data_IF_626636056964
#
_entry.id   IF_626636056964
#
_cell.length_a   1.000
_cell.length_b   1.000
_cell.length_c   1.000
_cell.angle_alpha   90.00
_cell.angle_beta   90.00
_cell.angle_gamma   90.00
#
_symmetry.space_group_name_H-M   'P 1'
#
loop_
_entity.id
_entity.type
_entity.pdbx_description
1 polymer ?
#
# COMPACT_ATOMS: atom_id res chain seq x y z
N UNK A 1 9.84 34.44 -6.49
CA UNK A 1 9.15 33.63 -6.96
C UNK A 1 7.48 34.58 -8.20
N UNK A 2 6.95 35.33 -7.65
CA UNK A 2 5.76 36.05 -8.05
C UNK A 2 6.24 37.04 -9.21
N UNK A 3 7.11 37.99 -8.80
CA UNK A 3 8.03 38.78 -9.50
C UNK A 3 8.43 38.07 -11.14
N UNK A 4 9.19 37.15 -10.97
CA UNK A 4 9.92 36.35 -11.54
C UNK A 4 8.73 35.56 -13.14
N UNK A 5 7.82 35.27 -12.18
CA UNK A 5 6.43 34.50 -13.44
C UNK A 5 5.88 35.90 -13.68
N UNK A 6 5.83 37.05 -13.51
CA UNK A 6 5.14 38.16 -13.61
C UNK A 6 6.04 38.65 -15.21
N UNK A 7 7.38 38.63 -15.13
CA UNK A 7 8.03 38.92 -16.27
C UNK A 7 8.32 37.62 -17.43
N UNK A 8 8.07 36.70 -17.06
CA UNK A 8 7.84 35.42 -18.11
C UNK A 8 9.31 34.87 -17.79
N UNK A 9 10.39 34.96 -17.09
CA UNK A 9 12.02 34.57 -16.28
C UNK A 9 10.92 32.95 -15.82
N UNK A 10 11.21 32.34 -16.51
CA UNK A 10 11.31 30.88 -15.98
C UNK A 10 12.72 30.32 -15.31
N UNK A 11 13.57 30.64 -15.79
CA UNK A 11 15.42 30.58 -15.02
C UNK A 11 15.26 31.18 -13.76
N UNK A 12 14.97 32.14 -13.66
CA UNK A 12 14.82 33.45 -12.08
C UNK A 12 13.59 32.57 -11.21
N UNK A 13 12.52 32.09 -11.86
CA UNK A 13 11.53 31.25 -11.11
C UNK A 13 11.99 30.29 -10.54
N UNK A 14 12.75 29.53 -11.28
CA UNK A 14 13.09 28.10 -11.40
C UNK A 14 14.05 28.51 -9.42
N UNK A 15 15.29 29.07 -9.94
CA UNK A 15 16.43 29.39 -9.42
C UNK A 15 15.78 30.07 -7.38
N UNK A 16 14.79 30.76 -7.98
CA UNK A 16 14.18 31.35 -6.62
C UNK A 16 13.08 30.11 -5.92
N UNK A 17 12.80 28.98 -6.37
CA UNK A 17 12.12 27.82 -5.98
C UNK A 17 13.35 27.13 -5.47
N UNK A 18 14.24 26.54 -6.21
CA UNK A 18 14.97 25.97 -5.49
C UNK A 18 15.83 26.18 -4.10
N UNK A 19 15.69 27.35 -4.09
CA UNK A 19 16.20 28.20 -2.86
C UNK A 19 14.98 28.18 -1.64
N UNK A 20 13.81 28.11 -1.86
CA UNK A 20 12.70 27.94 -1.13
C UNK A 20 12.63 26.66 -0.72
N UNK A 21 13.22 25.45 -1.53
CA UNK A 21 12.94 23.88 -1.30
C UNK A 21 13.85 23.33 -0.33
N UNK A 22 15.54 24.32 -0.33
CA UNK A 22 16.58 24.27 0.00
C UNK A 22 16.08 24.62 1.47
N UNK A 23 15.46 25.79 1.91
CA UNK A 23 14.59 25.78 3.40
C UNK A 23 13.65 25.24 4.15
N UNK A 24 12.81 24.44 3.05
CA UNK A 24 11.61 23.84 3.14
C UNK A 24 11.25 23.38 2.42
N UNK A 25 12.24 21.95 1.92
CA UNK A 25 12.28 20.80 1.34
C UNK A 25 10.24 19.80 1.27
N UNK A 26 9.46 20.56 2.27
CA UNK A 26 8.21 19.77 1.59
C UNK A 26 7.50 20.78 1.73
N UNK A 27 7.70 22.18 1.36
CA UNK A 27 6.61 23.33 0.69
C UNK A 27 5.85 23.12 -0.47
N UNK A 28 4.76 22.23 0.00
CA UNK A 28 3.95 21.78 -0.98
C UNK A 28 3.49 22.71 -2.41
N UNK A 29 3.37 24.51 -2.00
CA UNK A 29 3.26 24.92 -3.50
C UNK A 29 4.21 25.23 -4.29
N UNK A 30 5.41 25.47 -3.34
CA UNK A 30 6.77 25.53 -4.31
C UNK A 30 7.25 23.96 -4.91
N UNK A 31 6.92 23.32 -4.52
CA UNK A 31 6.61 22.00 -5.50
C UNK A 31 5.63 22.05 -6.28
N UNK A 32 5.02 22.50 -6.20
CA UNK A 32 4.02 22.19 -7.24
C UNK A 32 4.33 23.04 -8.27
N UNK A 33 4.98 24.13 -7.69
CA UNK A 33 5.15 24.88 -8.80
C UNK A 33 6.64 24.67 -9.66
N UNK A 34 7.60 24.19 -9.17
CA UNK A 34 8.81 23.54 -9.74
C UNK A 34 8.71 22.57 -10.56
N UNK A 35 7.50 21.75 -10.27
CA UNK A 35 7.00 20.26 -10.91
C UNK A 35 5.77 21.27 -12.56
N UNK A 36 5.50 22.21 -12.62
CA UNK A 36 4.57 22.80 -13.17
C UNK A 36 5.86 23.35 -14.18
N UNK A 37 6.92 24.18 -13.76
CA UNK A 37 7.97 24.27 -14.79
C UNK A 37 8.55 23.21 -15.33
N UNK A 38 8.56 22.18 -14.55
CA UNK A 38 9.14 20.98 -15.52
C UNK A 38 8.29 20.54 -16.16
N UNK A 39 6.85 20.45 -16.14
CA UNK A 39 5.80 20.10 -17.20
C UNK A 39 5.71 20.98 -18.69
N UNK A 40 5.99 22.31 -17.95
CA UNK A 40 6.15 23.33 -19.37
C UNK A 40 6.97 23.14 -20.33
N UNK A 41 8.71 22.56 -19.48
CA UNK A 41 9.90 22.45 -20.14
C UNK A 41 9.58 20.98 -20.94
N UNK A 42 8.32 19.97 -20.91
CA UNK A 42 7.87 19.04 -21.33
C UNK A 42 9.15 17.24 -21.05
N UNK A 43 9.80 18.26 -19.70
CA UNK A 43 10.50 17.00 -18.79
C UNK A 43 9.44 15.99 -17.53
N UNK A 44 8.46 15.37 -18.18
CA UNK A 44 8.10 14.38 -17.33
C UNK A 44 7.70 13.76 -16.67
N UNK A 45 9.04 13.25 -16.40
CA UNK A 45 9.98 13.22 -15.11
C UNK A 45 10.03 13.42 -14.00
N UNK A 46 10.82 14.57 -14.18
CA UNK A 46 11.19 15.41 -12.98
C UNK A 46 9.46 16.20 -12.75
N UNK A 47 8.84 16.54 -13.66
CA UNK A 47 7.83 16.91 -13.69
C UNK A 47 6.77 15.98 -12.52
N UNK A 48 6.99 14.86 -12.54
CA UNK A 48 6.45 13.87 -11.89
C UNK A 48 6.87 13.38 -10.49
N UNK A 49 8.19 13.70 -10.91
CA UNK A 49 8.77 13.43 -9.20
C UNK A 49 8.59 14.64 -8.09
N UNK A 50 8.43 15.72 -8.71
CA UNK A 50 8.03 16.82 -7.63
C UNK A 50 6.63 16.65 -7.17
N UNK A 51 5.37 16.10 -8.18
CA UNK A 51 4.08 16.48 -8.13
C UNK A 51 3.54 15.28 -7.25
N UNK A 52 4.88 14.10 -7.02
CA UNK A 52 4.21 13.00 -6.41
C UNK A 52 5.29 13.16 -4.89
N UNK A 53 6.43 14.24 -4.63
CA UNK A 53 6.70 15.04 -3.82
C UNK A 53 5.87 15.95 -3.09
N UNK A 54 4.93 16.44 -3.41
CA UNK A 54 3.97 17.73 -3.03
C UNK A 54 2.69 16.73 -2.15
N UNK A 55 2.16 15.67 -3.34
CA UNK A 55 1.25 14.70 -2.94
C UNK A 55 1.94 14.06 -1.51
N UNK A 56 3.49 13.18 -1.61
CA UNK A 56 3.63 12.83 -0.26
C UNK A 56 3.66 13.73 0.65
N UNK A 57 4.29 14.86 0.81
CA UNK A 57 4.22 15.88 1.94
C UNK A 57 2.74 16.45 2.14
N UNK A 58 1.95 16.18 1.92
CA UNK A 58 0.45 16.10 2.36
C UNK A 58 0.10 15.65 4.10
N UNK A 59 0.02 16.57 4.89
CA UNK A 59 -0.45 15.64 5.84
C UNK A 59 -1.41 15.40 6.10
N UNK A 60 -2.05 14.16 7.07
CA UNK A 60 -2.40 13.08 7.51
C UNK A 60 -4.07 13.99 7.77
N UNK A 61 -3.88 14.72 8.24
CA UNK A 61 -4.89 15.89 8.82
C UNK A 61 -5.70 16.33 7.62
N UNK A 62 -5.28 16.31 6.46
CA UNK A 62 -5.87 16.92 5.83
C UNK A 62 -5.23 18.18 5.13
N UNK A 63 -5.44 18.39 3.74
CA UNK A 63 -5.10 19.90 3.47
C UNK A 63 -6.25 21.26 3.10
N UNK A 64 -6.21 22.36 3.00
CA UNK A 64 -7.09 23.27 2.69
C UNK A 64 -7.64 22.81 1.16
N UNK A 65 -8.81 23.10 0.98
CA UNK A 65 -9.56 22.85 -0.40
C UNK A 65 -8.68 22.84 -1.66
N UNK A 66 -8.19 24.33 -1.73
CA UNK A 66 -7.70 24.62 -3.04
C UNK A 66 -6.36 23.74 -2.98
N UNK A 67 -5.37 23.77 -1.80
CA UNK A 67 -4.35 22.90 -1.83
C UNK A 67 -5.09 21.08 -2.31
N UNK A 68 -5.79 20.64 -1.91
CA UNK A 68 -6.72 19.34 -1.88
C UNK A 68 -6.30 19.09 -4.19
N UNK A 69 -7.32 20.26 -4.39
CA UNK A 69 -7.75 20.67 -6.11
C UNK A 69 -6.41 20.82 -6.43
N UNK A 70 -5.20 21.36 -5.99
CA UNK A 70 -3.69 20.96 -6.99
C UNK A 70 -3.74 20.01 -6.60
N UNK A 71 -3.79 19.55 -5.22
CA UNK A 71 -3.07 17.67 -5.56
C UNK A 71 -3.56 16.77 -6.34
N UNK A 72 -4.82 17.14 -6.61
CA UNK A 72 -5.51 16.18 -7.31
C UNK A 72 -4.91 16.41 -8.75
N UNK A 73 -4.93 17.55 -9.56
CA UNK A 73 -4.63 17.97 -10.69
C UNK A 73 -3.22 17.31 -10.66
N UNK A 74 -2.27 17.19 -9.64
CA UNK A 74 -0.85 16.56 -9.90
C UNK A 74 -1.07 15.19 -9.82
N UNK A 75 -1.66 14.18 -9.30
CA UNK A 75 -2.26 13.09 -9.84
C UNK A 75 -2.74 12.63 -10.51
N UNK A 76 -3.44 13.37 -11.49
CA UNK A 76 -4.10 13.27 -12.77
C UNK A 76 -2.54 13.30 -13.89
N UNK A 77 -1.76 14.44 -13.46
CA UNK A 77 -0.93 14.55 -14.73
C UNK A 77 0.32 13.34 -14.15
N UNK A 78 0.65 13.16 -13.55
CA UNK A 78 1.40 11.64 -12.73
C UNK A 78 0.91 10.12 -13.90
N UNK A 79 -0.50 10.21 -13.14
CA UNK A 79 -1.13 9.01 -14.18
C UNK A 79 -0.92 9.08 -15.76
N UNK A 80 -1.20 10.29 -15.74
CA UNK A 80 -1.64 10.56 -17.64
C UNK A 80 0.09 10.56 -18.08
N UNK A 81 1.33 10.70 -17.45
CA UNK A 81 2.92 10.44 -17.94
C UNK A 81 3.01 9.05 -17.32
N UNK A 82 2.47 8.20 -16.90
CA UNK A 82 2.69 6.94 -16.45
C UNK A 82 2.05 6.09 -17.45
N UNK A 83 0.88 6.63 -17.79
CA UNK A 83 0.59 5.71 -19.06
C UNK A 83 0.85 6.27 -20.56
N UNK A 84 1.58 7.54 -20.92
CA UNK A 84 2.30 7.54 -22.05
C UNK A 84 3.45 6.59 -21.64
N UNK A 85 3.50 6.92 -21.07
CA UNK A 85 5.79 5.97 -20.75
C UNK A 85 5.18 4.08 -20.78
N UNK A 86 3.80 3.83 -20.37
CA UNK A 86 3.69 2.46 -20.23
C UNK A 86 3.14 2.85 -22.22
N UNK A 87 2.70 3.28 -22.38
CA UNK A 87 2.31 3.21 -23.78
C UNK A 87 3.46 2.59 -25.15
N UNK A 88 4.41 4.12 -25.31
CA UNK A 88 5.77 3.86 -25.40
C UNK A 88 6.65 2.79 -25.00
N UNK A 89 6.69 2.29 -23.92
CA UNK A 89 7.67 1.06 -23.81
C UNK A 89 7.32 0.07 -24.06
N UNK A 90 5.56 -0.18 -24.11
CA UNK A 90 4.90 -1.37 -25.19
C UNK A 90 5.25 -1.32 -26.25
N UNK A 91 4.94 0.15 -27.15
CA UNK A 91 5.22 -0.08 -28.69
C UNK A 91 6.77 -0.21 -28.73
N UNK A 92 7.38 0.34 -28.32
CA UNK A 92 8.94 -0.17 -28.54
C UNK A 92 9.13 -1.38 -28.15
N UNK A 93 8.83 -1.90 -27.28
CA UNK A 93 9.26 -3.59 -27.03
C UNK A 93 8.13 -4.62 -28.32
N UNK A 94 7.03 -4.55 -28.56
CA UNK A 94 6.46 -4.91 -30.04
C UNK A 94 7.27 -4.91 -31.16
N UNK A 95 7.67 -3.27 -31.36
CA UNK A 95 8.36 -3.24 -32.55
C UNK A 95 9.71 -3.75 -32.47
N UNK A 96 10.11 -4.47 -31.24
CA UNK A 96 11.15 -5.62 -31.32
C UNK A 96 11.09 -7.14 -31.04
N UNK A 97 9.67 -7.23 -31.24
CA UNK A 97 8.89 -8.68 -31.30
C UNK A 97 8.96 -8.77 -29.85
N UNK A 98 8.37 -8.25 -28.88
CA UNK A 98 8.14 -8.73 -27.78
C UNK A 98 6.38 -9.29 -27.93
N UNK A 99 6.01 -9.98 -27.35
CA UNK A 99 4.45 -10.90 -27.62
C UNK A 99 4.25 -11.57 -26.12
N UNK A 100 3.31 -10.97 -25.20
CA UNK A 100 3.14 -11.17 -23.90
C UNK A 100 2.62 -12.63 -23.78
N UNK A 101 2.14 -13.03 -25.23
CA UNK A 101 1.50 -14.99 -25.19
C UNK A 101 2.87 -15.86 -25.79
N UNK A 102 3.89 -15.02 -26.29
CA UNK A 102 4.90 -16.12 -27.34
C UNK A 102 6.29 -15.73 -26.10
N UNK A 103 6.59 -14.43 -26.11
CA UNK A 103 7.74 -13.91 -24.79
C UNK A 103 7.54 -15.46 -23.81
N UNK A 104 8.89 -15.66 -23.43
CA UNK A 104 9.12 -16.16 -22.11
C UNK A 104 8.16 -15.60 -21.09
N UNK A 105 7.00 -16.73 -19.86
CA UNK A 105 6.70 -16.10 -18.79
C UNK A 105 7.47 -15.17 -17.95
N UNK A 106 8.57 -15.18 -17.78
CA UNK A 106 9.80 -14.92 -16.38
C UNK A 106 9.68 -13.31 -17.26
N UNK A 107 10.24 -13.10 -18.71
CA UNK A 107 10.14 -11.54 -19.46
C UNK A 107 9.03 -10.98 -19.55
N UNK A 108 7.74 -11.54 -19.79
CA UNK A 108 6.62 -10.80 -19.88
C UNK A 108 6.08 -10.61 -18.53
N UNK A 109 6.46 -11.18 -17.47
CA UNK A 109 6.13 -10.67 -15.55
C UNK A 109 6.69 -9.87 -15.78
N UNK A 110 8.54 -9.60 -15.98
CA UNK A 110 9.11 -8.36 -16.08
C UNK A 110 8.92 -7.23 -16.29
N UNK A 111 8.05 -7.13 -17.42
CA UNK A 111 7.50 -5.94 -18.17
C UNK A 111 6.21 -5.56 -17.00
N UNK A 112 5.46 -6.67 -17.02
CA UNK A 112 4.59 -6.14 -15.81
C UNK A 112 4.47 -5.38 -14.94
N UNK A 113 5.64 -6.01 -14.17
CA UNK A 113 6.67 -5.59 -13.20
C UNK A 113 6.57 -3.92 -13.40
N UNK A 114 7.58 -3.41 -14.44
CA UNK A 114 7.98 -2.39 -15.22
C UNK A 114 7.21 -1.80 -15.32
N UNK A 115 6.06 -1.60 -15.75
CA UNK A 115 4.71 -0.80 -16.33
C UNK A 115 3.76 -1.36 -14.77
N UNK A 116 4.13 -1.32 -13.65
CA UNK A 116 3.43 -1.49 -12.40
C UNK A 116 2.04 -2.18 -12.66
N UNK A 117 1.61 -3.08 -13.20
CA UNK A 117 0.56 -3.86 -13.34
C UNK A 117 0.72 -5.42 -12.53
N UNK A 118 1.81 -4.72 -11.97
CA UNK A 118 2.15 -6.37 -10.92
C UNK A 118 3.31 -5.74 -9.64
N UNK A 119 2.73 -6.02 -8.88
CA UNK A 119 4.43 -5.70 -7.48
C UNK A 119 5.01 -6.90 -7.20
N UNK A 120 5.90 -6.43 -6.80
CA UNK A 120 7.07 -7.04 -6.03
C UNK A 120 6.67 -7.54 -4.74
N UNK A 121 6.14 -8.66 -4.42
CA UNK A 121 6.26 -9.35 -2.99
C UNK A 121 7.42 -9.61 -2.39
N UNK A 122 8.16 -9.13 -1.33
CA UNK A 122 8.83 -9.79 -0.55
C UNK A 122 8.31 -10.39 0.67
N UNK A 123 8.88 -11.28 0.72
CA UNK A 123 8.29 -12.15 2.48
C UNK A 123 8.76 -11.32 3.51
N UNK A 124 8.27 -11.22 4.48
CA UNK A 124 8.24 -10.37 5.70
C UNK A 124 8.06 -10.88 6.45
N UNK A 125 8.53 -12.24 7.55
CA UNK A 125 8.04 -12.98 8.36
C UNK A 125 8.27 -12.40 9.61
N UNK A 126 7.37 -12.49 10.76
CA UNK A 126 7.05 -12.00 11.77
C UNK A 126 8.01 -12.72 12.96
N UNK A 127 8.71 -14.18 13.09
CA UNK A 127 9.32 -14.33 13.49
C UNK A 127 10.62 -15.11 13.03
N UNK A 128 10.68 -15.62 11.82
CA UNK A 128 11.59 -15.99 11.50
C UNK A 128 11.96 -15.99 9.87
N UNK A 129 13.21 -15.50 9.49
CA UNK A 129 13.67 -15.71 7.81
C UNK A 129 14.07 -16.85 7.78
N UNK A 130 14.08 -17.93 6.88
CA UNK A 130 14.39 -18.74 6.43
C UNK A 130 15.21 -18.39 4.65
N UNK A 131 16.64 -18.43 4.59
CA UNK A 131 17.12 -17.89 3.43
C UNK A 131 17.10 -19.13 2.75
N UNK A 132 16.67 -18.41 1.21
CA UNK A 132 16.78 -18.94 0.12
C UNK A 132 15.41 -19.88 -0.19
N UNK A 133 14.37 -19.53 0.16
CA UNK A 133 12.71 -19.74 0.00
C UNK A 133 12.48 -18.97 -1.27
N UNK A 134 12.04 -19.69 -2.24
CA UNK A 134 11.30 -19.02 -3.72
C UNK A 134 10.14 -17.96 -2.49
N UNK A 135 10.35 -16.68 -3.35
CA UNK A 135 9.22 -15.58 -3.06
C UNK A 135 8.07 -15.92 -3.50
N UNK A 136 7.58 -17.08 -4.08
CA UNK A 136 6.26 -17.03 -4.86
C UNK A 136 4.56 -17.11 -4.30
N UNK A 137 3.92 -15.79 -4.60
CA UNK A 137 3.07 -15.52 -4.20
C UNK A 137 1.77 -16.68 -4.19
N UNK A 138 1.96 -16.89 -5.40
CA UNK A 138 0.68 -18.07 -5.67
C UNK A 138 1.09 -19.05 -6.75
N UNK A 139 1.47 -20.56 -6.47
CA UNK A 139 1.68 -21.21 -6.98
C UNK A 139 1.28 -22.11 -8.00
N UNK A 140 2.00 -22.44 -9.22
CA UNK A 140 1.18 -22.95 -10.17
C UNK A 140 0.45 -23.89 -10.24
N UNK A 141 -1.02 -23.96 -10.52
CA UNK A 141 -2.11 -25.05 -9.62
C UNK A 141 -1.61 -26.56 -10.87
N UNK A 142 -0.78 -26.15 -11.59
CA UNK A 142 -0.26 -27.59 -12.50
C UNK A 142 1.00 -27.83 -11.38
N UNK A 143 1.31 -27.39 -10.60
CA UNK A 143 2.83 -28.15 -9.81
C UNK A 143 1.55 -28.67 -8.64
N UNK A 144 0.47 -28.87 -8.35
CA UNK A 144 -0.37 -28.97 -7.37
C UNK A 144 -1.15 -29.87 -8.00
N UNK A 145 -0.90 -31.41 -8.24
CA UNK A 145 -2.11 -32.51 -8.85
C UNK A 145 -2.98 -33.00 -8.05
N UNK A 146 -2.80 -32.78 -6.67
CA UNK A 146 -4.10 -33.13 -5.65
C UNK A 146 -4.87 -31.95 -5.25
N UNK A 147 -4.84 -30.85 -6.09
CA UNK A 147 -5.88 -29.88 -5.78
C UNK A 147 -7.15 -30.12 -6.31
N UNK A 148 -7.15 -30.46 -7.11
CA UNK A 148 -8.88 -31.37 -7.68
C UNK A 148 -9.50 -32.17 -6.90
N UNK A 149 -8.94 -33.09 -6.17
CA UNK A 149 -9.59 -33.72 -4.90
C UNK A 149 -9.89 -33.00 -3.76
N UNK A 150 -9.06 -32.00 -3.56
CA UNK A 150 -9.15 -31.43 -2.96
C UNK A 150 -10.36 -30.40 -2.65
N UNK A 151 -10.66 -29.66 -4.26
CA UNK A 151 -11.99 -28.79 -4.55
C UNK A 151 -12.80 -29.54 -4.80
N UNK A 152 -13.03 -31.14 -4.77
CA UNK A 152 -14.37 -31.90 -4.86
C UNK A 152 -14.46 -32.09 -3.87
N UNK A 153 -13.59 -32.06 -2.91
CA UNK A 153 -14.15 -32.59 -1.43
C UNK A 153 -15.04 -31.03 -0.44
N UNK A 154 -14.28 -29.66 -1.26
CA UNK A 154 -14.66 -28.30 -0.38
C UNK A 154 -16.51 -28.20 0.03
N UNK A 155 -17.27 -29.13 -1.14
CA UNK A 155 -18.65 -29.14 -0.61
C UNK A 155 -18.84 -29.30 0.77
N UNK A 156 -18.43 -30.80 1.18
CA UNK A 156 -18.65 -31.37 2.53
C UNK A 156 -17.49 -31.07 3.71
N UNK A 157 -16.58 -30.70 3.75
CA UNK A 157 -15.40 -29.78 4.17
C UNK A 157 -16.94 -28.90 4.83
N UNK A 158 -17.44 -27.28 3.51
CA UNK A 158 -18.18 -26.62 4.32
C UNK A 158 -19.56 -26.77 4.93
N UNK A 159 -19.92 -27.80 4.24
CA UNK A 159 -21.46 -28.63 5.53
C UNK A 159 -20.55 -29.12 6.89
N UNK A 160 -19.49 -29.65 7.21
CA UNK A 160 -18.69 -30.35 8.51
C UNK A 160 -19.34 -28.85 9.36
N UNK A 161 -17.76 -27.98 8.32
CA UNK A 161 -18.05 -26.93 9.34
C UNK A 161 -18.93 -25.83 9.93
N UNK A 162 -19.95 -25.73 8.98
CA UNK A 162 -21.35 -25.11 9.19
C UNK A 162 -22.06 -26.15 10.41
N UNK A 163 -22.03 -27.68 10.45
CA UNK A 163 -22.45 -28.03 11.33
C UNK A 163 -21.84 -28.16 12.93
N UNK A 164 -20.76 -27.86 12.72
CA UNK A 164 -19.87 -27.93 14.17
C UNK A 164 -19.96 -26.45 14.57
N UNK A 165 -19.94 -25.71 13.90
CA UNK A 165 -20.10 -23.94 14.10
C UNK A 165 -21.51 -23.56 14.62
N UNK A 166 -22.98 -24.71 14.18
CA UNK A 166 -23.71 -24.37 14.18
C UNK A 166 -23.96 -25.14 16.33
N UNK A 167 -23.20 -26.04 15.91
CA UNK A 167 -23.30 -26.88 17.07
C UNK A 167 -22.38 -25.79 18.41
N UNK A 168 -21.52 -25.55 18.48
CA UNK A 168 -20.68 -24.61 19.27
C UNK A 168 -21.24 -23.54 19.74
N UNK A 169 -22.24 -22.93 18.29
CA UNK A 169 -23.05 -21.87 19.06
C UNK A 169 -24.05 -22.13 19.80
N UNK A 170 -25.03 -23.53 19.92
CA UNK A 170 -25.75 -23.68 20.85
C UNK A 170 -24.97 -24.28 22.05
N UNK A 171 -24.01 -24.93 21.95
CA UNK A 171 -23.56 -24.81 23.33
C UNK A 171 -23.12 -24.02 24.75
N UNK A 172 -22.77 -22.68 23.36
CA UNK A 172 -22.50 -21.17 23.89
C UNK A 172 -23.70 -21.09 24.62
N UNK A 173 -24.71 -21.11 23.79
CA UNK A 173 -25.81 -20.10 24.55
C UNK A 173 -26.49 -20.71 25.91
N UNK A 174 -26.47 -22.30 25.94
CA UNK A 174 -26.70 -23.20 27.13
C UNK A 174 -25.89 -22.82 28.26
N UNK A 175 -24.72 -22.76 27.93
CA UNK A 175 -23.70 -22.62 28.86
C UNK A 175 -24.02 -21.03 29.86
N UNK A 176 -24.60 -19.76 28.72
CA UNK A 176 -25.04 -18.61 28.82
C UNK A 176 -26.23 -18.46 29.84
N UNK A 177 -27.11 -19.37 29.14
CA UNK A 177 -28.59 -19.31 29.95
C UNK A 177 -28.51 -20.56 31.55
N UNK A 178 -27.59 -21.23 31.75
CA UNK A 178 -27.08 -21.78 33.13
C UNK A 178 -26.39 -20.91 33.93
N UNK A 179 -26.14 -19.95 33.36
CA UNK A 179 -25.58 -18.79 34.46
C UNK A 179 -26.27 -17.71 34.69
N UNK A 180 -27.54 -17.73 34.16
CA UNK A 180 -28.45 -16.55 34.59
C UNK A 180 -29.44 -17.44 35.56
N UNK A 181 -29.33 -18.52 35.90
CA UNK A 181 -30.50 -19.21 36.50
C UNK A 181 -29.96 -19.60 38.55
N UNK A 182 -28.40 -19.06 38.37
CA UNK A 182 -27.85 -19.19 39.75
C UNK A 182 -27.75 -18.02 40.68
N UNK A 183 -28.34 -17.41 41.10
CA UNK A 183 -28.65 -16.03 41.19
C UNK A 183 -27.75 -15.90 43.14
N UNK A 184 -26.81 -16.09 43.26
CA UNK A 184 -26.28 -16.23 44.82
C UNK A 184 -25.39 -14.68 44.76
N UNK A 185 -25.77 -13.91 45.78
CA UNK A 185 -25.39 -12.51 46.01
C UNK A 185 -23.76 -12.89 45.95
N UNK A 186 -22.91 -11.89 45.71
CA UNK A 186 -21.03 -11.60 45.88
C UNK A 186 -20.58 -11.69 47.69
N UNK A 187 -21.19 -12.41 48.44
CA UNK A 187 -20.28 -12.05 49.59
C UNK A 187 -18.75 -11.69 49.23
N UNK A 188 -18.86 -10.26 50.47
CA UNK A 188 -17.62 -9.87 50.39
C UNK A 188 -16.18 -10.60 50.38
N UNK A 189 -15.09 -9.88 49.30
CA UNK A 189 -13.75 -10.40 49.13
C UNK A 189 -13.06 -9.94 50.42
N UNK A 190 -11.75 -10.46 51.45
CA UNK A 190 -11.31 -9.88 52.39
C UNK A 190 -10.18 -9.52 51.93
N UNK A 191 -9.71 -8.17 52.06
CA UNK A 191 -8.49 -7.61 51.12
C UNK A 191 -7.02 -8.12 52.20
N UNK A 192 -6.23 -8.86 51.14
CA UNK A 192 -4.63 -9.32 51.91
C UNK A 192 -3.89 -8.08 51.50
N UNK A 193 -3.45 -7.62 52.60
CA UNK A 193 -2.58 -6.64 53.05
C UNK A 193 -1.08 -7.38 52.86
N UNK A 194 -0.42 -7.17 51.58
CA UNK A 194 0.93 -7.34 51.52
C UNK A 194 1.85 -7.02 52.60
N UNK A 195 2.80 -8.04 53.12
CA UNK A 195 3.81 -7.55 53.76
C UNK A 195 5.37 -6.86 52.95
N UNK A 196 5.36 -5.14 52.98
CA UNK A 196 6.48 -4.71 52.66
C UNK A 196 8.35 -5.40 53.07
N UNK A 197 8.64 -5.63 51.86
CA UNK A 197 10.27 -6.08 51.82
C UNK A 197 11.06 -5.15 52.25
N UNK A 198 11.71 -5.18 53.76
CA UNK A 198 12.43 -4.15 53.94
C UNK A 198 13.84 -4.29 53.75
N UNK A 199 14.42 -3.42 52.90
CA UNK A 199 15.99 -3.68 52.57
C UNK A 199 17.57 -3.64 53.72
N UNK A 200 17.82 -4.37 53.57
CA UNK A 200 19.24 -4.33 54.55
C UNK A 200 20.60 -4.80 53.79
N UNK A 201 21.58 -3.98 53.39
CA UNK A 201 22.88 -3.81 53.38
C UNK A 201 23.66 -4.57 52.23
#
# INVERSE_FOLDING_TARGET
VRDCRQRGDAAGQAAALDRLLAADPRNIPALMQRADLYAAAGDARSASSFYLTAIRSAPASGVPKETAAELARAKEACDRYAREYQDYLLRNLEARGFDAARSSPRFAQSVDLVLGRKRIYLQQPKYYYFPGLPQVQFHDRALMPWFDEVEAALPDIRAELASRASHLRQVGDEVSSTRVGSGASPSSIPTRTSPRASSAS
#
